data_IF_043588511225
#
_entry.id   IF_043588511225
#
_cell.length_a   1.000
_cell.length_b   1.000
_cell.length_c   1.000
_cell.angle_alpha   90.00
_cell.angle_beta   90.00
_cell.angle_gamma   90.00
#
_symmetry.space_group_name_H-M   'P 1'
#
loop_
_entity.id
_entity.type
_entity.pdbx_description
1 polymer ?
#
# COMPACT_ATOMS: atom_id res chain seq x y z
N UNK A 1 -13.37 13.54 -1.85
CA UNK A 1 -12.04 12.24 -1.97
C UNK A 1 -12.51 10.91 -2.64
N UNK A 2 -13.44 10.40 -2.61
CA UNK A 2 -14.16 9.72 -3.44
C UNK A 2 -13.49 9.38 -4.77
N UNK A 3 -13.31 10.58 -5.64
CA UNK A 3 -13.28 10.88 -7.02
C UNK A 3 -11.63 10.89 -6.62
N UNK A 4 -11.02 11.19 -6.08
CA UNK A 4 -9.59 11.17 -6.01
C UNK A 4 -8.96 9.64 -5.79
N UNK A 5 -9.45 9.15 -5.01
CA UNK A 5 -9.13 7.90 -4.46
C UNK A 5 -9.48 6.30 -5.67
N UNK A 6 -10.63 6.96 -6.41
CA UNK A 6 -10.93 6.03 -7.67
C UNK A 6 -9.89 6.93 -8.98
N UNK A 7 -9.62 7.99 -8.92
CA UNK A 7 -8.57 8.24 -9.75
C UNK A 7 -6.68 7.46 -9.70
N UNK A 8 -6.85 7.73 -8.28
CA UNK A 8 -5.56 7.54 -7.93
C UNK A 8 -5.39 5.48 -7.95
N UNK A 9 -6.90 4.67 -8.03
CA UNK A 9 -7.19 2.95 -7.91
C UNK A 9 -6.41 3.05 -9.63
N UNK A 10 -7.20 3.72 -10.63
CA UNK A 10 -6.80 3.86 -11.91
C UNK A 10 -5.38 3.66 -12.01
N UNK A 11 -4.35 4.84 -11.92
CA UNK A 11 -3.52 5.67 -11.98
C UNK A 11 -2.53 4.18 -11.24
N UNK A 12 -2.53 3.06 -10.46
CA UNK A 12 -1.99 2.46 -9.54
C UNK A 12 -2.12 1.12 -11.16
N UNK A 13 -2.40 0.98 -12.34
CA UNK A 13 -2.94 -0.23 -12.75
C UNK A 13 -2.15 0.50 -14.52
N UNK A 14 -1.25 1.31 -14.49
CA UNK A 14 -1.14 1.99 -15.81
C UNK A 14 0.36 1.23 -16.16
N UNK A 15 0.42 1.38 -17.53
CA UNK A 15 1.49 0.43 -18.29
C UNK A 15 2.59 0.92 -17.63
N UNK A 16 3.10 2.43 -17.37
CA UNK A 16 3.84 2.75 -16.75
C UNK A 16 4.82 3.05 -15.89
N UNK A 17 5.69 2.12 -15.48
CA UNK A 17 6.44 1.98 -14.28
C UNK A 17 6.26 3.19 -13.14
N UNK A 18 6.94 4.15 -14.17
CA UNK A 18 6.99 5.50 -13.18
C UNK A 18 6.18 6.64 -12.34
N UNK A 19 4.53 6.27 -13.27
CA UNK A 19 2.82 6.31 -13.06
C UNK A 19 3.01 5.56 -11.72
N UNK A 20 2.94 4.16 -11.92
CA UNK A 20 3.30 3.19 -10.70
C UNK A 20 3.88 4.06 -9.30
N UNK A 21 4.99 3.95 -9.86
CA UNK A 21 5.98 4.66 -8.70
C UNK A 21 4.57 6.02 -8.01
N UNK A 22 4.97 7.20 -9.01
CA UNK A 22 4.09 8.09 -8.63
C UNK A 22 2.95 7.93 -7.24
N UNK A 23 2.08 7.55 -7.90
CA UNK A 23 0.91 7.09 -7.63
C UNK A 23 0.92 6.21 -6.22
N UNK A 24 1.98 5.11 -5.64
CA UNK A 24 2.03 4.84 -4.23
C UNK A 24 2.74 5.88 -3.77
N UNK A 25 3.39 6.89 -4.17
CA UNK A 25 4.40 7.72 -3.27
C UNK A 25 2.98 9.00 -2.85
N UNK A 26 2.53 9.27 -3.72
CA UNK A 26 1.54 10.57 -3.53
C UNK A 26 0.37 9.57 -2.74
N UNK A 27 -0.38 8.28 -2.78
CA UNK A 27 -0.80 7.65 -1.86
C UNK A 27 -0.72 7.52 -0.76
N UNK A 28 0.49 7.17 -0.22
CA UNK A 28 1.07 7.54 1.03
C UNK A 28 1.08 8.71 1.60
N UNK A 29 1.46 9.73 0.91
CA UNK A 29 1.61 11.35 0.98
C UNK A 29 -0.19 11.59 1.78
N UNK A 30 -0.95 11.16 0.63
CA UNK A 30 -2.46 12.01 0.78
C UNK A 30 -2.54 11.54 2.42
N UNK A 31 -2.69 9.68 2.39
CA UNK A 31 -3.16 8.81 4.03
C UNK A 31 -2.19 9.56 4.88
N UNK A 32 -0.68 10.16 5.05
CA UNK A 32 0.04 10.71 6.13
C UNK A 32 -0.82 11.92 7.02
N UNK A 33 -1.09 12.84 5.50
CA UNK A 33 -1.58 13.73 5.85
C UNK A 33 -3.17 14.35 6.12
N UNK A 34 -4.11 13.55 5.42
CA UNK A 34 -5.18 13.23 5.60
C UNK A 34 -5.65 11.69 6.28
N UNK A 35 -5.26 11.63 7.63
CA UNK A 35 -5.53 9.87 7.59
C UNK A 35 -6.87 10.11 8.58
N UNK A 36 -7.58 10.85 8.78
CA UNK A 36 -8.73 10.44 8.79
C UNK A 36 -10.18 10.39 7.73
N UNK A 37 -9.51 10.68 7.01
CA UNK A 37 -10.59 11.17 5.44
C UNK A 37 -10.22 10.44 4.69
N UNK A 38 -9.16 9.60 3.82
CA UNK A 38 -8.47 9.46 3.37
C UNK A 38 -8.69 7.63 2.81
N UNK A 39 -8.33 7.49 4.23
CA UNK A 39 -8.10 5.66 4.48
C UNK A 39 -9.62 4.75 3.57
N UNK A 40 -10.38 5.38 4.13
CA UNK A 40 -12.19 4.88 3.75
C UNK A 40 -12.27 4.74 2.39
N UNK A 41 -11.62 5.27 1.51
CA UNK A 41 -11.80 5.56 -0.03
C UNK A 41 -11.05 4.78 -0.73
N UNK A 42 -9.69 4.39 0.32
CA UNK A 42 -8.61 3.72 -0.66
C UNK A 42 -8.60 2.41 -1.10
N UNK A 43 -9.59 1.47 -0.71
CA UNK A 43 -9.52 0.11 -1.59
C UNK A 43 -9.28 -0.22 -3.33
N UNK A 44 -9.32 0.83 -3.58
CA UNK A 44 -9.31 0.69 -5.24
C UNK A 44 -7.84 0.83 -5.48
N UNK A 45 -7.19 1.66 -4.92
CA UNK A 45 -5.81 2.60 -4.76
C UNK A 45 -4.68 0.63 -4.34
N UNK A 46 -5.76 0.88 -2.79
CA UNK A 46 -4.67 -0.75 -2.22
C UNK A 46 -4.87 -2.09 -3.18
N UNK A 47 -5.85 -2.04 -3.36
CA UNK A 47 -5.74 -3.27 -5.02
C UNK A 47 -4.88 -3.18 -5.89
N UNK A 48 -4.92 -1.99 -6.88
CA UNK A 48 -3.92 -1.67 -7.30
C UNK A 48 -1.96 -1.85 -6.77
N UNK A 49 -1.98 -1.03 -5.78
CA UNK A 49 -0.61 -1.82 -5.40
C UNK A 49 -0.63 -2.85 -5.00
N UNK A 50 -1.09 -3.39 -4.04
CA UNK A 50 -1.02 -4.81 -4.53
C UNK A 50 -0.75 -5.69 -5.91
N UNK A 51 -1.16 -5.87 -6.72
CA UNK A 51 -0.66 -5.89 -8.07
C UNK A 51 0.41 -5.52 -8.42
N UNK A 52 0.68 -3.78 -8.10
CA UNK A 52 2.30 -4.09 -8.39
C UNK A 52 3.25 -4.76 -7.64
N UNK A 53 2.98 -5.46 -6.73
CA UNK A 53 3.59 -6.21 -5.93
C UNK A 53 4.32 -7.62 -6.54
N UNK A 54 3.68 -7.96 -7.37
CA UNK A 54 4.20 -8.53 -8.60
C UNK A 54 5.67 -8.14 -9.75
N UNK A 55 5.42 -6.93 -9.94
CA UNK A 55 5.94 -6.08 -11.09
C UNK A 55 7.62 -6.71 -10.83
N UNK A 56 7.73 -7.05 -12.19
CA UNK A 56 9.64 -7.23 -12.41
C UNK A 56 10.47 -6.86 -11.96
N UNK A 57 10.23 -5.22 -12.27
CA UNK A 57 11.33 -4.32 -11.66
C UNK A 57 11.08 -4.11 -10.04
N UNK A 58 12.00 -4.63 -9.31
CA UNK A 58 12.25 -4.28 -8.20
C UNK A 58 12.12 -2.72 -7.26
N UNK A 59 12.33 -1.59 -7.86
CA UNK A 59 12.04 -0.05 -7.70
C UNK A 59 10.38 0.01 -7.09
N UNK A 60 9.59 -0.59 -8.11
CA UNK A 60 8.42 -0.15 -8.65
C UNK A 60 7.86 -1.50 -7.34
N UNK A 61 8.11 -2.44 -6.68
CA UNK A 61 7.79 -3.23 -5.66
C UNK A 61 8.48 -2.50 -4.34
N UNK A 62 9.40 -1.97 -4.50
CA UNK A 62 9.71 -1.18 -3.11
C UNK A 62 8.91 -0.09 -2.96
N UNK A 63 8.71 1.21 -3.92
CA UNK A 63 8.22 1.82 -3.48
C UNK A 63 6.68 1.60 -3.36
N UNK A 64 6.17 0.74 -4.10
CA UNK A 64 4.98 0.20 -3.66
C UNK A 64 4.52 -0.36 -2.35
N UNK A 65 5.24 -0.80 -1.43
CA UNK A 65 5.78 -1.24 -0.14
C UNK A 65 5.45 0.19 0.64
N UNK A 66 6.64 0.92 0.54
CA UNK A 66 6.56 2.02 1.02
C UNK A 66 5.00 3.12 0.62
N UNK A 67 4.62 3.54 -0.44
CA UNK A 67 2.86 3.42 -0.38
C UNK A 67 2.17 2.77 0.63
N UNK A 68 1.79 1.62 0.70
CA UNK A 68 1.14 0.60 1.21
C UNK A 68 1.53 1.02 2.79
N UNK A 69 2.53 1.16 3.15
CA UNK A 69 2.85 1.53 4.46
C UNK A 69 2.23 2.21 5.33
N UNK A 70 1.97 3.81 4.67
CA UNK A 70 1.03 4.65 4.95
C UNK A 70 -0.45 4.94 5.00
N UNK A 71 -0.71 4.29 3.56
CA UNK A 71 -1.79 3.90 3.06
C UNK A 71 -2.95 3.01 4.18
N UNK A 72 -2.07 1.86 4.68
CA UNK A 72 -2.79 0.40 5.30
C UNK A 72 -2.90 1.27 6.78
N UNK A 73 -2.44 2.18 7.38
CA UNK A 73 -2.29 2.54 8.24
C UNK A 73 -3.12 4.11 8.98
N UNK A 74 -4.16 4.11 7.44
CA UNK A 74 -5.06 5.75 7.41
C UNK A 74 -6.32 4.85 7.90
N UNK A 75 -7.14 5.52 8.97
CA UNK A 75 -8.33 5.38 8.98
C UNK A 75 -9.36 4.69 8.47
N UNK A 76 -9.61 3.45 8.51
CA UNK A 76 -10.70 2.93 7.26
C UNK A 76 -10.41 2.16 6.65
N UNK A 77 -8.87 1.98 6.11
CA UNK A 77 -8.00 1.35 5.42
C UNK A 77 -7.63 0.11 5.89
N UNK A 78 -7.45 -0.06 7.25
CA UNK A 78 -7.07 -0.96 7.57
C UNK A 78 -7.86 -2.12 7.33
N UNK A 79 -8.84 -2.25 7.25
CA UNK A 79 -9.75 -3.99 6.90
C UNK A 79 -9.27 -4.34 5.06
N UNK A 80 -8.39 -3.26 4.66
CA UNK A 80 -8.13 -3.93 2.86
C UNK A 80 -6.68 -4.54 2.99
N UNK A 81 -6.18 -4.39 4.42
CA UNK A 81 -4.95 -5.13 4.50
C UNK A 81 -5.26 -6.91 3.76
N UNK A 82 -5.91 -7.31 4.23
CA UNK A 82 -6.04 -8.42 3.87
C UNK A 82 -6.21 -8.84 2.48
N UNK A 83 -6.69 -7.94 1.22
CA UNK A 83 -6.48 -7.79 -0.03
C UNK A 83 -5.52 -7.83 -0.41
N UNK A 84 -4.37 -7.51 0.65
CA UNK A 84 -2.74 -7.75 0.11
C UNK A 84 -1.96 -8.92 0.81
N UNK A 85 -2.79 -10.12 1.77
CA UNK A 85 -1.46 -10.31 2.70
C UNK A 85 -1.38 -11.43 1.74
N UNK A 86 -1.95 -12.01 0.73
CA UNK A 86 -1.48 -12.89 -0.33
C UNK A 86 -0.03 -12.52 -1.11
N UNK A 87 -0.24 -11.54 -1.32
CA UNK A 87 0.88 -11.11 -1.83
C UNK A 87 2.38 -10.54 -1.25
N UNK A 88 1.80 -10.44 -0.01
CA UNK A 88 2.88 -9.94 0.68
C UNK A 88 3.87 -10.93 1.44
N UNK A 89 2.90 -12.23 1.52
CA UNK A 89 4.02 -13.43 1.58
C UNK A 89 5.10 -13.67 0.20
N UNK A 90 4.98 -13.14 -0.77
CA UNK A 90 6.19 -12.92 -1.29
C UNK A 90 7.23 -12.00 -1.53
N UNK A 91 6.41 -10.92 -1.19
CA UNK A 91 7.50 -9.52 -1.15
C UNK A 91 8.13 -9.77 0.09
N UNK A 92 7.59 -10.78 1.55
CA UNK A 92 8.69 -11.19 2.86
C UNK A 92 9.57 -11.47 2.19
N UNK A 93 9.39 -12.56 0.67
CA UNK A 93 10.66 -13.76 0.67
C UNK A 93 11.06 -13.01 -0.49
N UNK A 94 11.09 -11.97 -1.20
CA UNK A 94 11.55 -10.83 -2.69
C UNK A 94 12.97 -11.60 -2.63
N UNK A 95 13.09 -11.76 -4.44
CA UNK A 95 14.79 -11.70 -4.49
C UNK A 95 15.46 -10.63 -4.48
N UNK A 96 14.84 -9.67 -4.51
CA UNK A 96 16.01 -8.12 -4.16
C UNK A 96 15.68 -7.87 -2.44
N UNK A 97 17.10 -8.19 -2.33
CA UNK A 97 17.57 -7.72 -1.09
C UNK A 97 16.75 -6.54 -0.28
N UNK A 98 16.50 -5.18 -1.17
CA UNK A 98 15.79 -4.40 -0.84
C UNK A 98 14.43 -4.53 -0.56
N UNK A 99 13.71 -4.77 -1.13
CA UNK A 99 12.21 -4.61 -1.40
C UNK A 99 12.05 -6.30 -0.12
N UNK A 100 12.72 -6.62 0.55
CA UNK A 100 12.57 -7.72 1.60
C UNK A 100 12.97 -6.58 2.92
N UNK A 101 14.56 -6.10 2.63
CA UNK A 101 14.45 -5.06 3.75
C UNK A 101 13.43 -4.11 4.20
N UNK A 102 12.58 -3.50 3.46
CA UNK A 102 11.70 -2.35 2.86
C UNK A 102 10.27 -3.50 3.49
N UNK A 103 10.00 -4.60 3.37
CA UNK A 103 8.97 -5.41 3.45
C UNK A 103 9.25 -5.00 5.35
N UNK A 104 9.75 -5.13 5.85
CA UNK A 104 10.08 -5.82 7.59
C UNK A 104 10.16 -3.93 8.19
N UNK A 105 10.71 -3.20 7.59
CA UNK A 105 10.24 -1.95 8.00
C UNK A 105 8.84 -1.18 7.89
N UNK A 106 8.05 -1.92 6.71
CA UNK A 106 6.90 -1.43 6.83
C UNK A 106 5.85 -2.22 7.82
N UNK A 107 6.54 -3.38 7.85
CA UNK A 107 5.64 -4.54 8.62
C UNK A 107 6.18 -3.99 10.15
N UNK A 108 6.82 -4.08 10.49
CA UNK A 108 7.40 -2.75 11.80
C UNK A 108 6.94 -1.56 12.09
N UNK A 109 6.43 -1.06 11.10
CA UNK A 109 5.69 0.34 11.11
C UNK A 109 4.33 -0.39 11.43
N UNK A 110 3.24 -0.88 10.68
CA UNK A 110 2.44 -1.76 10.83
C UNK A 110 2.13 -2.21 11.96
N UNK A 111 3.06 -2.68 12.64
CA UNK A 111 2.59 -3.36 13.99
C UNK A 111 2.95 -2.19 15.06
N UNK A 112 3.09 -0.63 15.09
CA UNK A 112 3.45 0.14 15.80
C UNK A 112 2.61 1.39 15.99
N UNK A 113 1.52 0.79 14.77
CA UNK A 113 1.06 2.52 14.18
C UNK A 113 -0.84 1.88 13.77
N UNK A 114 -1.06 0.81 13.93
CA UNK A 114 -1.87 0.12 13.49
C UNK A 114 -3.34 0.31 14.75
N UNK A 115 -4.37 0.95 14.74
CA UNK A 115 -5.05 0.79 15.71
C UNK A 115 -5.52 -0.85 16.18
N UNK A 116 -5.49 -1.63 17.22
CA UNK A 116 -6.24 -2.08 17.96
C UNK A 116 -7.43 -3.07 17.39
N UNK A 117 -8.16 -2.14 17.33
CA UNK A 117 -9.67 -2.01 16.86
C UNK A 117 -9.87 -2.82 15.60
N UNK A 118 -8.68 -2.92 14.48
CA UNK A 118 -8.61 -3.30 13.34
C UNK A 118 -8.00 -4.93 13.62
N UNK A 119 -7.47 -4.94 14.38
CA UNK A 119 -7.67 -6.55 14.49
C UNK A 119 -8.85 -7.59 15.22
N UNK A 120 -9.69 -7.08 15.82
CA UNK A 120 -11.23 -7.12 16.03
C UNK A 120 -11.59 -7.98 14.80
N UNK A 121 -11.79 -9.09 14.52
CA UNK A 121 -12.67 -10.27 13.45
C UNK A 121 -13.11 -9.82 12.50
N UNK A 122 -12.60 -9.67 11.81
CA UNK A 122 -13.23 -10.01 10.28
C UNK A 122 -13.97 -11.38 9.85
#
# INVERSE_FOLDING_TARGET
>A
MSSVAVMLGRLATDSNPEMKQKVATFAGTLCSELPKAAGVHMKGVVVGLTANLTHQHSKVRKITLKGLKDVIVARGAESFLGDSIAQLKYSMNDRSQDVRKTFYDVLRHWMTHMELSALREQ
#
